data_IF_944831162615
#
_entry.id   IF_944831162615
#
_cell.length_a   1.000
_cell.length_b   1.000
_cell.length_c   1.000
_cell.angle_alpha   90.00
_cell.angle_beta   90.00
_cell.angle_gamma   90.00
#
_symmetry.space_group_name_H-M   'P 1'
#
loop_
_entity.id
_entity.type
_entity.pdbx_description
1 polymer ?
#
# COMPACT_ATOMS: atom_id res chain seq x y z
N UNK A 1 -2.27 -21.07 7.86
CA UNK A 1 -2.46 -19.81 7.37
C UNK A 1 -2.79 -19.71 5.60
N UNK A 2 -3.40 -18.72 5.18
CA UNK A 2 -3.78 -18.96 3.70
C UNK A 2 -3.57 -17.24 2.88
N UNK A 3 -3.54 -16.89 2.07
CA UNK A 3 -3.88 -15.18 1.01
C UNK A 3 -5.38 -15.46 0.88
N UNK A 4 -5.58 -13.96 0.99
CA UNK A 4 -7.08 -14.00 0.68
C UNK A 4 -6.73 -12.88 -0.70
N UNK A 5 -7.52 -13.38 -1.96
CA UNK A 5 -7.69 -12.37 -2.80
C UNK A 5 -8.93 -11.80 -2.95
N UNK A 6 -8.38 -10.33 -3.47
CA UNK A 6 -9.43 -9.31 -3.63
C UNK A 6 -9.32 -8.79 -4.74
N UNK A 7 -10.47 -8.17 -5.62
CA UNK A 7 -10.25 -7.54 -6.59
C UNK A 7 -11.15 -6.14 -6.47
N UNK A 8 -11.07 -5.25 -7.25
CA UNK A 8 -11.92 -3.74 -6.96
C UNK A 8 -11.33 -3.69 -8.52
N UNK A 9 -13.49 -3.59 -9.09
CA UNK A 9 -13.13 -2.92 -10.38
C UNK A 9 -12.90 -1.50 -10.61
N UNK A 10 -11.88 -0.73 -10.90
CA UNK A 10 -11.70 0.40 -11.29
C UNK A 10 -11.86 1.00 -12.86
N UNK A 11 -12.59 2.04 -13.40
CA UNK A 11 -12.37 2.76 -14.45
C UNK A 11 -11.72 3.66 -14.36
N UNK A 12 -10.13 3.55 -15.12
CA UNK A 12 -9.09 4.12 -14.94
C UNK A 12 -9.55 5.62 -16.20
N UNK A 13 -9.18 6.72 -15.85
CA UNK A 13 -9.63 7.86 -16.16
C UNK A 13 -8.97 8.47 -17.19
N UNK A 14 -7.13 7.85 -17.56
CA UNK A 14 -6.23 8.25 -17.98
C UNK A 14 -4.84 9.07 -17.14
N UNK A 15 -5.73 9.70 -16.37
CA UNK A 15 -5.30 10.46 -15.32
C UNK A 15 -4.11 9.67 -14.29
N UNK A 16 -2.79 10.39 -14.23
CA UNK A 16 -1.79 9.60 -13.01
C UNK A 16 -2.86 9.46 -11.51
N UNK A 17 -2.65 7.95 -11.07
CA UNK A 17 -3.09 7.89 -9.46
C UNK A 17 -2.43 6.70 -9.19
N UNK A 18 -2.50 7.16 -7.99
CA UNK A 18 -1.41 6.02 -6.68
C UNK A 18 -2.71 5.26 -6.41
N UNK A 19 -2.50 4.18 -6.35
CA UNK A 19 -3.09 2.86 -5.98
C UNK A 19 -2.34 2.20 -4.77
N UNK A 20 -3.56 1.81 -3.86
CA UNK A 20 -2.98 1.50 -2.60
C UNK A 20 -3.91 0.19 -2.01
N UNK A 21 -3.57 -0.61 -1.22
CA UNK A 21 -4.80 -1.43 -0.45
C UNK A 21 -4.02 -1.52 0.60
N UNK A 22 -4.79 -2.38 1.41
CA UNK A 22 -5.20 -2.15 3.41
C UNK A 22 -5.57 -3.04 3.58
N UNK A 23 -5.61 -3.57 4.64
CA UNK A 23 -5.83 -5.12 5.05
C UNK A 23 -6.68 -4.49 6.70
N UNK A 24 -7.80 -5.05 6.80
CA UNK A 24 -7.97 -5.59 8.38
C UNK A 24 -8.60 -7.01 8.73
N UNK A 25 -7.64 -7.16 9.61
CA UNK A 25 -8.26 -8.68 10.51
C UNK A 25 -9.17 -9.07 11.08
N UNK A 26 -9.35 -10.05 11.51
CA UNK A 26 -10.48 -10.17 12.72
C UNK A 26 -10.38 -9.97 14.30
N UNK A 27 -9.25 -9.43 14.28
CA UNK A 27 -8.59 -8.46 15.61
C UNK A 27 -8.68 -7.35 15.70
N UNK A 28 -9.44 -6.98 14.19
CA UNK A 28 -9.58 -5.32 13.87
C UNK A 28 -8.03 -4.57 13.44
N UNK A 29 -7.16 -5.59 13.58
CA UNK A 29 -5.86 -5.13 13.34
C UNK A 29 -5.65 -4.27 11.11
N UNK A 30 -5.38 -2.91 11.72
CA UNK A 30 -5.22 -2.56 10.06
C UNK A 30 -3.74 -2.15 9.60
N UNK A 31 -3.76 -2.59 8.77
CA UNK A 31 -2.49 -2.14 7.68
C UNK A 31 -1.95 -0.93 8.06
N UNK A 32 -0.89 -0.71 8.54
CA UNK A 32 -0.18 1.05 8.61
C UNK A 32 0.08 1.52 7.33
N UNK A 33 0.08 2.50 7.55
CA UNK A 33 1.03 3.38 6.87
C UNK A 33 2.24 3.37 6.45
N UNK A 34 2.70 4.16 5.86
CA UNK A 34 4.31 3.98 5.64
C UNK A 34 4.95 5.13 6.99
N UNK A 35 3.78 6.28 6.94
CA UNK A 35 4.40 6.60 8.40
C UNK A 35 4.00 6.69 9.28
N UNK A 36 2.97 5.72 9.94
CA UNK A 36 3.01 5.11 10.64
C UNK A 36 3.87 3.36 11.02
N UNK A 37 4.12 3.34 10.19
CA UNK A 37 5.20 2.17 10.12
C UNK A 37 6.53 2.38 10.78
N UNK A 38 6.80 3.55 9.95
CA UNK A 38 8.25 4.76 10.21
C UNK A 38 7.94 4.77 11.54
N UNK A 39 7.22 5.27 12.16
CA UNK A 39 7.14 5.83 13.74
C UNK A 39 7.45 4.73 15.11
N UNK A 40 7.12 3.57 14.69
CA UNK A 40 7.25 2.19 15.32
C UNK A 40 8.74 1.56 14.77
N UNK A 41 9.09 1.94 13.90
CA UNK A 41 10.44 0.61 12.94
C UNK A 41 11.95 1.48 12.49
N UNK A 42 11.29 2.99 12.66
CA UNK A 42 12.34 3.76 12.10
C UNK A 42 13.74 3.51 12.84
N UNK A 43 14.22 3.09 13.89
CA UNK A 43 15.70 2.57 13.88
C UNK A 43 16.13 1.27 14.10
N UNK A 44 15.22 0.33 13.58
CA UNK A 44 15.31 -1.14 13.66
C UNK A 44 15.64 -2.11 11.96
N UNK A 45 15.47 -1.37 10.79
CA UNK A 45 15.74 -1.79 9.80
C UNK A 45 14.33 -2.55 9.35
N UNK A 46 13.52 -2.57 9.53
CA UNK A 46 11.75 -3.55 9.47
C UNK A 46 12.24 -4.71 9.25
N UNK A 47 12.20 -5.58 10.13
CA UNK A 47 12.30 -7.05 9.68
C UNK A 47 10.91 -7.50 9.00
N UNK A 48 9.69 -7.21 9.33
CA UNK A 48 8.57 -6.94 9.13
C UNK A 48 7.88 -6.13 8.42
N UNK A 49 8.26 -5.81 7.18
CA UNK A 49 7.69 -4.75 6.13
C UNK A 49 6.16 -4.89 6.16
N UNK A 50 5.36 -4.72 6.49
CA UNK A 50 3.74 -4.64 5.73
C UNK A 50 3.26 -2.92 6.14
N UNK A 51 4.08 -2.38 5.85
CA UNK A 51 3.38 -0.81 5.59
C UNK A 51 2.78 -1.25 4.50
N UNK A 52 1.64 0.04 4.16
CA UNK A 52 0.79 0.15 2.88
C UNK A 52 2.16 0.37 1.87
N UNK A 53 1.72 -0.65 0.50
CA UNK A 53 2.67 -0.66 -0.47
C UNK A 53 1.75 0.36 -1.78
N UNK A 54 2.67 0.94 -2.10
CA UNK A 54 1.63 2.22 -2.75
C UNK A 54 1.99 2.21 -4.16
N UNK A 55 1.36 2.09 -5.39
CA UNK A 55 1.92 2.20 -7.01
C UNK A 55 1.31 3.07 -7.69
N UNK A 56 2.41 3.86 -8.61
CA UNK A 56 2.03 4.92 -9.16
C UNK A 56 1.55 4.25 -10.64
N UNK A 57 0.55 4.37 -11.33
CA UNK A 57 0.00 4.26 -12.54
C UNK A 57 0.34 6.20 -13.42
N UNK A 58 1.05 5.81 -14.45
CA UNK A 58 1.49 7.05 -14.83
C UNK A 58 0.22 7.05 -16.19
N UNK A 59 -0.05 8.35 -16.46
CA UNK A 59 -1.03 8.65 -17.62
C UNK A 59 -0.78 8.01 -19.47
N UNK A 60 0.44 6.89 -19.52
CA UNK A 60 0.64 6.33 -20.40
C UNK A 60 0.55 4.85 -19.66
N UNK A 61 0.20 4.32 -18.70
CA UNK A 61 -0.35 3.17 -18.78
C UNK A 61 0.89 2.69 -17.73
N UNK A 62 1.82 2.83 -17.36
CA UNK A 62 2.75 2.46 -16.68
C UNK A 62 2.75 2.39 -15.18
N UNK A 63 2.93 1.04 -14.72
CA UNK A 63 2.84 0.93 -13.16
C UNK A 63 4.52 0.83 -12.44
N UNK A 64 4.67 1.78 -11.42
CA UNK A 64 5.72 2.20 -10.96
C UNK A 64 5.74 2.03 -9.66
N UNK A 65 6.72 1.03 -8.51
CA UNK A 65 6.89 0.87 -7.29
C UNK A 65 7.39 2.48 -6.74
N UNK A 66 6.34 3.02 -5.34
CA UNK A 66 6.39 4.24 -5.79
C UNK A 66 6.33 4.23 -3.94
N UNK A 67 6.19 5.73 -3.11
CA UNK A 67 6.46 6.06 -1.93
C UNK A 67 5.62 6.94 -2.05
N UNK A 68 4.41 6.83 -0.78
CA UNK A 68 3.65 8.45 -0.32
C UNK A 68 4.49 9.34 0.51
N UNK A 69 4.97 10.42 -0.30
CA UNK A 69 5.63 11.35 0.45
C UNK A 69 4.70 11.72 1.48
N UNK A 70 5.73 12.52 2.65
CA UNK A 70 4.98 12.43 3.70
C UNK A 70 4.05 14.37 3.30
#
# INVERSE_FOLDING_TARGET
>A
MAWTRFTTPWTWNGREAMLQSRCTDDKGQVQPTGAEFAKFWAPSGAPHGNAIQPWKVTPAGFVLNAFVEK
#
